data_IF_899470360112
#
_entry.id   IF_899470360112
#
_cell.length_a   1.000
_cell.length_b   1.000
_cell.length_c   1.000
_cell.angle_alpha   90.00
_cell.angle_beta   90.00
_cell.angle_gamma   90.00
#
_symmetry.space_group_name_H-M   'P 1'
#
loop_
_entity.id
_entity.type
_entity.pdbx_description
1 polymer ?
#
# COMPACT_ATOMS: atom_id res chain seq x y z
N UNK A 1 -22.25 5.81 14.00
CA UNK A 1 -20.93 5.80 13.83
C UNK A 1 -20.01 4.45 14.48
N UNK A 2 -19.36 4.16 13.17
CA UNK A 2 -18.23 3.25 14.24
C UNK A 2 -17.43 4.56 14.86
N UNK A 3 -16.92 3.74 16.20
CA UNK A 3 -15.81 4.50 16.90
C UNK A 3 -14.47 3.73 16.37
N UNK A 4 -13.65 4.16 15.84
CA UNK A 4 -12.43 3.77 15.23
C UNK A 4 -11.42 4.06 16.68
N UNK A 5 -11.08 2.78 16.75
CA UNK A 5 -10.44 3.12 18.31
C UNK A 5 -8.81 2.67 17.61
N UNK A 6 -8.16 3.96 18.21
CA UNK A 6 -6.19 3.81 17.52
C UNK A 6 -5.72 2.61 18.64
N UNK A 7 -5.95 2.42 19.27
CA UNK A 7 -5.63 1.62 20.93
C UNK A 7 -5.63 -0.04 20.06
N UNK A 8 -6.74 -0.29 19.44
CA UNK A 8 -6.97 -1.64 18.31
C UNK A 8 -6.43 -1.63 16.96
N UNK A 9 -5.82 -0.37 16.76
CA UNK A 9 -5.26 -0.69 15.31
C UNK A 9 -3.66 -1.25 15.55
N UNK A 10 -3.06 -2.43 14.97
CA UNK A 10 -1.69 -3.00 14.97
C UNK A 10 -0.72 -1.55 13.94
N UNK A 11 0.31 -1.20 14.98
CA UNK A 11 1.01 -0.47 14.01
C UNK A 11 1.37 -1.86 12.50
N UNK A 12 1.75 -0.76 11.71
CA UNK A 12 2.12 -1.33 10.28
C UNK A 12 3.32 -1.91 10.40
N UNK A 13 4.01 -1.35 10.86
CA UNK A 13 6.17 -1.97 11.03
C UNK A 13 5.55 -3.18 11.90
N UNK A 14 4.90 -3.30 12.79
CA UNK A 14 5.04 -4.45 13.90
C UNK A 14 4.38 -5.71 12.69
N UNK A 15 3.68 -5.52 11.55
CA UNK A 15 2.94 -6.45 10.82
C UNK A 15 4.16 -6.81 9.99
N UNK A 16 4.57 -5.82 8.99
CA UNK A 16 5.87 -6.37 8.30
C UNK A 16 7.08 -6.70 8.75
N UNK A 17 7.19 -6.83 10.23
CA UNK A 17 7.90 -7.10 11.25
C UNK A 17 7.05 -8.64 11.20
N UNK A 18 6.00 -8.65 11.75
CA UNK A 18 5.56 -10.23 11.67
C UNK A 18 6.03 -11.06 10.56
N UNK A 19 5.29 -10.74 9.46
CA UNK A 19 5.76 -10.97 8.12
C UNK A 19 6.77 -11.96 7.79
N UNK A 20 8.49 -10.90 7.94
CA UNK A 20 9.26 -11.29 7.85
C UNK A 20 9.85 -12.31 8.88
N UNK A 21 9.56 -12.50 9.82
CA UNK A 21 9.91 -13.19 10.68
C UNK A 21 9.18 -14.86 10.23
N UNK A 22 8.19 -14.70 9.99
CA UNK A 22 7.19 -15.83 9.25
C UNK A 22 7.82 -16.11 8.34
N UNK A 23 8.16 -15.56 7.20
CA UNK A 23 8.56 -15.48 5.83
C UNK A 23 10.24 -15.14 5.49
N UNK A 24 11.43 -15.32 6.70
CA UNK A 24 12.53 -14.42 6.29
C UNK A 24 12.84 -15.14 4.47
N UNK A 25 12.41 -15.71 4.01
CA UNK A 25 12.56 -15.27 2.21
C UNK A 25 11.57 -14.66 1.55
N UNK A 26 10.16 -14.00 2.29
CA UNK A 26 9.29 -13.52 1.80
C UNK A 26 10.17 -12.18 0.66
N UNK A 27 8.51 -11.62 -0.08
CA UNK A 27 8.86 -10.96 -0.89
C UNK A 27 8.07 -9.69 -0.47
N UNK A 28 7.83 -8.18 -0.69
CA UNK A 28 6.64 -7.32 -0.72
C UNK A 28 7.05 -6.62 -2.02
N UNK A 29 6.73 -6.94 -2.77
CA UNK A 29 6.84 -5.54 -4.32
C UNK A 29 5.66 -5.03 -4.09
N UNK A 30 5.84 -3.54 -4.38
CA UNK A 30 5.14 -2.29 -4.92
C UNK A 30 5.27 -1.73 -6.01
N UNK A 31 4.27 -1.60 -6.75
CA UNK A 31 3.97 -0.59 -8.10
C UNK A 31 3.71 0.05 -8.19
N UNK A 32 3.54 1.18 -8.35
CA UNK A 32 2.98 2.60 -8.49
C UNK A 32 2.81 3.23 -10.24
N UNK A 33 1.68 2.84 -10.29
CA UNK A 33 0.99 3.41 -11.75
C UNK A 33 0.29 4.86 -11.61
N UNK A 34 0.99 5.44 -12.51
CA UNK A 34 0.35 6.91 -12.55
C UNK A 34 -0.99 6.44 -14.30
N UNK A 35 -2.13 7.00 -14.03
CA UNK A 35 -3.24 6.99 -14.52
C UNK A 35 -3.91 7.96 -15.45
N UNK A 36 -3.82 8.38 -16.18
CA UNK A 36 -4.76 9.83 -15.91
C UNK A 36 -6.43 9.60 -16.88
N UNK A 37 -7.37 9.73 -15.69
CA UNK A 37 -8.60 9.83 -15.84
C UNK A 37 -9.31 10.15 -17.79
N UNK A 38 -10.93 10.00 -17.57
CA UNK A 38 -11.04 10.37 -18.50
C UNK A 38 -11.93 11.95 -18.15
N UNK A 39 -11.90 12.26 -17.02
CA UNK A 39 -12.18 13.61 -16.14
C UNK A 39 -10.91 14.95 -16.78
N UNK A 40 -9.93 14.54 -17.04
CA UNK A 40 -8.70 15.09 -16.68
C UNK A 40 -7.56 15.27 -15.53
N UNK A 41 -8.21 14.11 -14.73
CA UNK A 41 -7.49 14.38 -13.35
C UNK A 41 -7.13 12.99 -13.76
N UNK A 42 -5.86 13.27 -12.39
CA UNK A 42 -4.17 12.44 -12.37
C UNK A 42 -5.27 10.94 -11.01
N UNK A 43 -4.83 10.15 -11.28
CA UNK A 43 -5.13 8.96 -10.74
C UNK A 43 -3.80 8.19 -10.22
N UNK A 44 -3.59 8.33 -9.21
CA UNK A 44 -2.26 7.21 -8.68
C UNK A 44 -2.43 5.84 -8.40
N UNK A 45 -2.27 4.77 -8.81
CA UNK A 45 -2.37 3.32 -8.23
C UNK A 45 -1.19 2.66 -7.86
N UNK A 46 -0.79 2.18 -6.36
CA UNK A 46 -0.49 1.85 -5.58
C UNK A 46 -0.58 0.08 -5.54
N UNK A 47 -0.23 -1.10 -6.12
CA UNK A 47 -0.17 -2.42 -6.59
C UNK A 47 0.47 -2.90 -5.23
N UNK A 48 -0.03 -3.54 -4.56
CA UNK A 48 1.27 -3.89 -3.78
C UNK A 48 0.97 -5.85 -3.56
N UNK A 49 2.21 -6.84 -3.77
CA UNK A 49 2.27 -7.88 -3.82
C UNK A 49 3.16 -8.29 -2.91
N UNK A 50 1.90 -9.41 -2.05
CA UNK A 50 2.98 -10.35 -0.96
C UNK A 50 3.47 -12.16 -1.27
N UNK A 51 4.77 -11.79 -1.51
CA UNK A 51 4.99 -13.25 -1.58
C UNK A 51 5.92 -13.79 -0.47
N UNK A 52 5.21 -15.57 0.13
CA UNK A 52 6.02 -15.87 0.59
C UNK A 52 7.21 -16.29 0.67
N UNK A 53 7.77 -16.71 -0.61
CA UNK A 53 8.96 -17.22 -0.84
C UNK A 53 9.72 -16.32 -2.03
N UNK A 54 10.82 -15.79 -1.84
CA UNK A 54 11.25 -15.00 -3.18
C UNK A 54 11.39 -15.81 -4.42
N UNK A 55 11.03 -17.08 -4.96
CA UNK A 55 10.93 -17.93 -5.98
C UNK A 55 9.92 -17.76 -6.59
N UNK A 56 8.64 -17.77 -5.54
CA UNK A 56 7.23 -18.02 -5.81
C UNK A 56 6.97 -16.86 -6.91
N UNK A 57 6.59 -17.60 -8.07
CA UNK A 57 5.95 -16.51 -9.42
C UNK A 57 4.49 -16.42 -8.85
N UNK A 58 4.10 -16.56 -8.04
CA UNK A 58 2.67 -16.05 -7.96
C UNK A 58 2.43 -15.70 -6.23
N UNK A 59 1.87 -14.21 -6.44
CA UNK A 59 1.85 -13.57 -5.01
C UNK A 59 0.68 -14.10 -4.05
N UNK A 60 0.91 -14.28 -3.26
CA UNK A 60 -0.15 -15.21 -2.27
C UNK A 60 -1.37 -13.71 -1.85
N UNK A 61 -0.90 -12.76 -2.05
CA UNK A 61 -1.72 -11.54 -1.30
C UNK A 61 -1.60 -10.16 -2.23
N UNK A 62 -2.25 -9.77 -2.78
CA UNK A 62 -2.29 -8.33 -3.62
C UNK A 62 -3.15 -7.80 -2.71
N UNK A 63 -2.78 -6.10 -3.41
CA UNK A 63 -3.74 -5.20 -2.48
C UNK A 63 -3.51 -4.02 -3.73
N UNK A 64 -4.61 -3.19 -3.99
CA UNK A 64 -4.73 -1.82 -4.22
C UNK A 64 -5.16 -0.85 -3.38
N UNK A 65 -4.23 0.36 -3.53
CA UNK A 65 -4.89 1.70 -3.00
C UNK A 65 -4.79 2.77 -4.27
N UNK A 66 -5.94 3.51 -4.59
CA UNK A 66 -5.78 4.70 -5.11
C UNK A 66 -6.18 5.71 -4.69
N UNK A 67 -5.20 7.00 -5.40
CA UNK A 67 -5.35 8.37 -4.95
C UNK A 67 -5.77 8.78 -5.82
N UNK A 68 -6.61 9.87 -6.18
CA UNK A 68 -7.21 10.71 -7.14
C UNK A 68 -7.33 11.99 -6.99
N UNK A 69 -6.47 12.45 -7.69
CA UNK A 69 -6.34 14.20 -7.38
C UNK A 69 -7.37 15.01 -7.04
N UNK A 70 -7.33 15.86 -6.00
CA UNK A 70 -8.14 16.54 -5.25
C UNK A 70 -8.05 17.72 -6.51
N UNK A 71 -9.03 18.56 -6.01
CA UNK A 71 -9.00 20.62 -6.60
C UNK A 71 -7.86 21.78 -5.93
N UNK A 72 -7.44 20.83 -5.04
CA UNK A 72 -6.83 21.38 -3.70
C UNK A 72 -4.99 21.53 -3.69
N UNK A 73 -4.20 22.62 -3.89
CA UNK A 73 -3.04 22.88 -3.95
C UNK A 73 -2.15 22.30 -2.97
N UNK A 74 -1.79 21.00 -2.92
CA UNK A 74 -1.08 19.68 -2.00
C UNK A 74 -0.43 19.06 -2.90
N UNK A 75 -0.06 19.02 -4.15
CA UNK A 75 0.48 18.56 -5.46
C UNK A 75 2.20 18.46 -4.83
N UNK A 76 2.51 19.29 -3.96
CA UNK A 76 3.96 19.18 -3.81
C UNK A 76 4.03 17.80 -2.80
N UNK A 77 2.87 17.64 -2.09
CA UNK A 77 3.10 16.82 -0.91
C UNK A 77 2.58 15.35 -1.40
N UNK A 78 2.48 15.01 -2.62
CA UNK A 78 1.65 13.43 -3.04
C UNK A 78 2.89 12.41 -3.19
N UNK A 79 3.66 13.24 -3.47
CA UNK A 79 4.65 11.92 -3.09
C UNK A 79 4.98 11.37 -1.69
N UNK A 80 5.09 12.08 -1.05
CA UNK A 80 4.91 11.40 0.65
C UNK A 80 3.58 10.67 0.84
N UNK A 81 2.68 10.87 0.65
CA UNK A 81 1.26 10.77 1.27
C UNK A 81 1.03 9.10 -0.05
N UNK A 82 1.54 9.24 -1.17
CA UNK A 82 1.64 7.75 -1.89
C UNK A 82 2.13 7.07 -1.31
N UNK A 83 3.73 7.40 -0.76
CA UNK A 83 5.15 6.28 0.30
C UNK A 83 3.94 6.06 1.15
N UNK A 84 3.06 6.79 2.28
CA UNK A 84 2.40 6.23 3.42
C UNK A 84 1.86 5.26 3.03
N UNK A 85 0.71 5.61 1.51
CA UNK A 85 -0.69 4.97 1.10
C UNK A 85 -0.04 3.69 0.70
N UNK A 86 1.73 2.88 0.11
CA UNK A 86 2.71 1.91 -0.46
C UNK A 86 2.74 1.08 1.17
N UNK A 87 2.97 2.18 2.16
CA UNK A 87 3.16 1.44 3.26
C UNK A 87 2.11 0.48 3.78
N UNK A 88 0.91 1.83 3.89
CA UNK A 88 -0.60 1.10 4.85
C UNK A 88 -1.08 -0.51 3.62
N UNK A 89 -1.12 -0.12 2.37
CA UNK A 89 -1.64 -1.31 1.59
C UNK A 89 -0.13 -2.51 1.87
N UNK A 90 0.46 -2.66 1.28
CA UNK A 90 1.50 -3.89 2.13
C UNK A 90 1.05 -4.35 3.93
N UNK A 91 0.98 -2.95 4.50
CA UNK A 91 0.32 -3.47 5.41
C UNK A 91 -1.26 -4.24 6.09
N UNK A 92 -2.10 -4.03 5.10
CA UNK A 92 -3.59 -4.41 5.15
C UNK A 92 -3.43 -6.33 4.49
N UNK A 93 -2.32 -6.48 3.67
CA UNK A 93 -1.84 -7.72 3.03
C UNK A 93 -1.37 -9.17 4.54
N UNK A 94 -0.61 -8.33 4.93
CA UNK A 94 -0.31 -9.06 6.00
C UNK A 94 -0.66 -9.11 7.54
#
# INVERSE_FOLDING_TARGET
>A
MSYFNLSDYEPVENRIRAFWLKYPNGRILTDLQRTERSDGRIEWICRSEAYTNSEDIRPQSTGFATEIEGPLQLIALMPVRIVRLQVLVAALLI
#
